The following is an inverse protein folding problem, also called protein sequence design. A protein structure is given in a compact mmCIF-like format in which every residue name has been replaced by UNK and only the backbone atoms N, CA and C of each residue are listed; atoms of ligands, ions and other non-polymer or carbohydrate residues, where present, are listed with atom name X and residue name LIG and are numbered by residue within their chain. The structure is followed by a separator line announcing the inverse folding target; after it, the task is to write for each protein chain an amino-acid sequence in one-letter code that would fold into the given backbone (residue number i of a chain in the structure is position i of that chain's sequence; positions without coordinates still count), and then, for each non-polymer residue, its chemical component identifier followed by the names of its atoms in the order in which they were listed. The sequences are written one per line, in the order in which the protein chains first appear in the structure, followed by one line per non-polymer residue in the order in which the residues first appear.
data_IF_931627794344
#
_entry.id   IF_931627794344
#
_cell.length_a   1.000
_cell.length_b   1.000
_cell.length_c   1.000
_cell.angle_alpha   90.00
_cell.angle_beta   90.00
_cell.angle_gamma   90.00
#
_symmetry.space_group_name_H-M   'P 1'
#
loop_
_entity.id
_entity.type
_entity.pdbx_description
1 polymer ?
#
# COMPACT_ATOMS: atom_id res chain seq x y z
N UNK A 1 -9.29 -39.60 -38.33
CA UNK A 1 -9.25 -38.40 -37.96
C UNK A 1 -10.12 -37.68 -37.48
N UNK A 2 -9.88 -37.66 -35.86
CA UNK A 2 -11.09 -36.60 -34.75
C UNK A 2 -10.64 -35.05 -35.15
N UNK A 3 -10.85 -34.34 -35.85
CA UNK A 3 -10.83 -32.68 -35.18
C UNK A 3 -11.06 -32.72 -34.32
N UNK A 4 -9.78 -32.07 -33.69
CA UNK A 4 -9.85 -31.41 -32.30
C UNK A 4 -10.68 -30.00 -32.22
N UNK A 5 -11.83 -29.97 -31.20
CA UNK A 5 -12.22 -28.61 -31.39
C UNK A 5 -11.30 -27.47 -31.26
N UNK A 6 -11.85 -26.35 -31.67
CA UNK A 6 -10.65 -25.25 -31.60
C UNK A 6 -10.61 -24.78 -30.11
N UNK A 7 -9.24 -24.58 -29.85
CA UNK A 7 -8.84 -23.94 -28.91
C UNK A 7 -9.49 -22.94 -28.62
N UNK A 8 -10.71 -22.54 -27.52
CA UNK A 8 -11.75 -21.29 -27.20
C UNK A 8 -10.81 -20.30 -26.38
N UNK A 9 -10.32 -19.12 -26.91
CA UNK A 9 -9.59 -18.30 -26.57
C UNK A 9 -10.13 -18.01 -25.63
N UNK A 10 -10.11 -17.89 -24.51
CA UNK A 10 -10.27 -17.24 -23.55
C UNK A 10 -9.94 -15.99 -23.38
N UNK A 11 -11.02 -15.50 -23.73
CA UNK A 11 -10.85 -13.76 -23.32
C UNK A 11 -10.83 -12.80 -22.37
N UNK A 12 -9.46 -12.21 -22.22
CA UNK A 12 -9.46 -11.77 -21.18
C UNK A 12 -10.55 -10.73 -20.10
N UNK A 13 -10.76 -11.18 -19.18
CA UNK A 13 -11.80 -10.79 -18.56
C UNK A 13 -11.24 -9.47 -17.93
N UNK A 14 -12.08 -8.25 -18.18
CA UNK A 14 -11.50 -6.88 -17.46
C UNK A 14 -12.37 -6.96 -16.46
N UNK A 15 -11.28 -6.44 -15.49
CA UNK A 15 -11.63 -6.16 -14.00
C UNK A 15 -11.69 -4.65 -13.78
N UNK A 16 -12.29 -4.02 -12.57
CA UNK A 16 -11.78 -2.84 -11.97
C UNK A 16 -12.03 -3.46 -10.50
N UNK A 17 -10.70 -2.78 -9.86
CA UNK A 17 -10.18 -3.08 -8.58
C UNK A 17 -10.00 -1.64 -7.80
N UNK A 18 -10.95 -0.97 -6.70
CA UNK A 18 -11.02 -0.11 -6.00
C UNK A 18 -10.42 -0.45 -4.74
N UNK A 19 -9.27 0.43 -4.54
CA UNK A 19 -8.60 0.50 -2.79
C UNK A 19 -9.01 2.21 -2.07
N UNK A 20 -9.83 1.70 -1.00
CA UNK A 20 -10.52 3.37 -0.52
C UNK A 20 -9.48 3.09 1.05
N UNK A 21 -8.58 3.71 0.94
CA UNK A 21 -7.39 3.73 2.54
C UNK A 21 -7.94 4.93 3.38
N UNK A 22 -6.86 5.12 3.98
CA UNK A 22 -6.86 6.21 5.44
C UNK A 22 -6.98 7.47 4.24
N UNK A 23 -5.47 7.48 3.34
CA UNK A 23 -5.06 8.51 2.92
C UNK A 23 -5.51 8.95 1.01
N UNK A 24 -5.65 7.85 0.52
CA UNK A 24 -6.23 7.90 -0.73
C UNK A 24 -6.77 6.85 -1.07
N UNK A 25 -7.72 6.87 -2.66
CA UNK A 25 -8.80 5.87 -2.85
C UNK A 25 -8.02 5.98 -4.05
N UNK A 26 -7.48 4.49 -4.39
CA UNK A 26 -6.92 4.13 -5.87
C UNK A 26 -8.24 3.38 -6.77
N UNK A 27 -7.76 3.36 -8.06
CA UNK A 27 -8.15 2.42 -9.48
C UNK A 27 -7.23 1.71 -10.06
N UNK A 28 -8.07 0.41 -10.60
CA UNK A 28 -7.06 0.11 -11.43
C UNK A 28 -8.29 -0.69 -12.05
N UNK A 29 -8.13 -0.57 -13.80
CA UNK A 29 -8.94 -1.24 -14.72
C UNK A 29 -7.75 -2.41 -15.43
N UNK A 30 -7.94 -3.08 -15.55
CA UNK A 30 -7.08 -4.14 -16.23
C UNK A 30 -7.71 -5.11 -16.69
N UNK A 31 -7.27 -6.17 -18.31
CA UNK A 31 -7.41 -7.14 -18.72
C UNK A 31 -6.42 -8.07 -17.92
N UNK A 32 -7.30 -9.21 -17.61
CA UNK A 32 -6.62 -10.12 -17.00
C UNK A 32 -7.07 -11.75 -17.65
N UNK A 33 -6.19 -12.42 -17.52
CA UNK A 33 -6.42 -13.65 -18.58
C UNK A 33 -5.47 -14.63 -17.19
N UNK A 34 -5.95 -16.09 -17.57
CA UNK A 34 -5.43 -16.99 -16.74
C UNK A 34 -4.81 -17.99 -18.11
N UNK A 35 -4.10 -18.34 -18.15
CA UNK A 35 -3.34 -19.51 -19.37
C UNK A 35 -3.92 -20.60 -18.99
N UNK A 36 -3.76 -21.92 -19.30
CA UNK A 36 -3.84 -23.24 -18.88
C UNK A 36 -2.89 -23.60 -18.22
N UNK A 37 -1.73 -23.19 -17.77
CA UNK A 37 -0.71 -23.44 -17.00
C UNK A 37 -1.24 -23.39 -15.20
N UNK A 38 -2.27 -22.13 -15.57
CA UNK A 38 -2.80 -21.30 -14.26
C UNK A 38 -2.10 -20.31 -14.05
N UNK A 39 -1.31 -19.94 -14.42
CA UNK A 39 -0.17 -18.38 -14.54
C UNK A 39 -1.32 -17.57 -14.82
N UNK A 40 -1.61 -16.47 -14.11
CA UNK A 40 -2.20 -15.20 -14.33
C UNK A 40 -1.08 -14.26 -15.34
N UNK A 41 -2.00 -13.21 -16.33
CA UNK A 41 -1.64 -12.22 -17.36
C UNK A 41 -2.52 -10.80 -16.58
N UNK A 42 -1.79 -9.74 -16.47
CA UNK A 42 -2.57 -8.82 -15.75
C UNK A 42 -2.04 -8.11 -16.77
N UNK A 43 -2.84 -6.96 -17.44
CA UNK A 43 -2.59 -5.72 -18.34
C UNK A 43 -3.38 -4.55 -17.90
N UNK A 44 -2.61 -3.54 -17.33
CA UNK A 44 -2.92 -2.83 -17.02
C UNK A 44 -3.88 -1.93 -18.09
N UNK A 45 -4.92 -0.79 -17.91
CA UNK A 45 -5.86 -0.21 -18.72
C UNK A 45 -5.75 1.72 -18.26
N UNK A 46 -5.89 1.73 -16.87
CA UNK A 46 -5.85 2.60 -16.10
C UNK A 46 -5.55 2.74 -14.82
N UNK A 47 -4.63 3.43 -14.39
CA UNK A 47 -4.48 3.11 -12.97
C UNK A 47 -4.49 4.74 -12.37
N UNK A 48 -4.99 4.49 -11.12
CA UNK A 48 -5.33 5.99 -11.17
C UNK A 48 -5.42 6.38 -9.35
N UNK A 49 -4.81 7.28 -9.17
CA UNK A 49 -4.81 8.03 -7.14
C UNK A 49 -5.24 8.90 -7.18
N UNK A 50 -5.83 9.24 -6.14
CA UNK A 50 -6.48 10.75 -5.83
C UNK A 50 -6.21 10.52 -4.26
N UNK A 51 -5.80 11.85 -3.78
CA UNK A 51 -5.53 11.90 -2.18
C UNK A 51 -6.53 12.43 -1.54
N UNK A 52 -7.50 11.40 -0.78
CA UNK A 52 -8.92 12.12 -0.45
C UNK A 52 -9.09 11.95 1.16
N UNK A 53 -8.26 11.58 2.16
CA UNK A 53 -7.94 12.07 3.29
C UNK A 53 -9.56 11.52 3.86
N UNK A 54 -9.83 10.49 3.89
CA UNK A 54 -11.02 9.77 3.79
C UNK A 54 -10.71 9.51 5.85
N UNK A 55 -9.70 9.55 6.35
CA UNK A 55 -9.43 8.86 7.75
C UNK A 55 -9.03 10.04 8.43
N UNK A 56 -9.15 11.25 8.00
CA UNK A 56 -8.94 12.10 8.83
C UNK A 56 -9.36 12.22 10.21
N UNK A 57 -8.27 12.30 11.23
CA UNK A 57 -8.90 12.34 12.67
C UNK A 57 -9.88 10.99 13.17
N UNK A 58 -9.88 10.16 11.98
CA UNK A 58 -10.59 8.86 12.57
C UNK A 58 -10.34 8.09 13.94
N UNK A 59 -8.87 8.03 14.10
CA UNK A 59 -7.78 7.78 15.67
C UNK A 59 -8.54 8.73 16.49
N UNK A 60 -9.05 10.17 16.45
CA UNK A 60 -9.49 10.74 17.50
C UNK A 60 -10.68 11.05 18.06
N UNK A 61 -11.33 10.28 17.25
CA UNK A 61 -12.77 11.09 16.63
C UNK A 61 -13.90 9.06 17.13
N UNK A 62 -13.52 8.47 16.09
CA UNK A 62 -13.99 7.28 15.84
C UNK A 62 -15.06 7.42 14.43
N UNK A 63 -14.97 8.48 13.82
CA UNK A 63 -15.91 9.02 13.00
C UNK A 63 -15.12 9.50 11.85
N UNK A 64 -16.00 9.22 10.27
CA UNK A 64 -15.20 10.12 9.39
C UNK A 64 -15.93 11.06 9.35
N UNK A 65 -15.01 12.12 8.82
CA UNK A 65 -15.24 13.69 8.82
C UNK A 65 -16.86 13.75 7.31
N UNK A 66 -17.73 14.52 7.51
CA UNK A 66 -18.47 14.49 6.54
C UNK A 66 -18.40 15.22 5.32
N UNK A 67 -17.08 15.92 5.37
CA UNK A 67 -16.29 16.49 4.10
C UNK A 67 -15.56 15.65 3.56
N UNK A 68 -14.94 14.89 4.27
CA UNK A 68 -14.18 13.83 3.59
C UNK A 68 -14.94 12.47 2.93
N UNK A 69 -15.83 12.32 3.68
CA UNK A 69 -16.94 11.34 2.91
C UNK A 69 -17.52 11.99 1.43
N UNK A 70 -17.87 13.28 1.48
CA UNK A 70 -18.08 13.71 0.26
C UNK A 70 -17.03 14.02 -0.90
N UNK A 71 -15.83 14.72 -0.69
CA UNK A 71 -14.57 14.69 -1.28
C UNK A 71 -14.48 13.11 -1.84
N UNK A 72 -14.28 12.40 -1.51
CA UNK A 72 -14.33 10.63 -1.13
C UNK A 72 -15.22 9.96 -2.33
N UNK A 73 -16.59 10.56 -2.06
CA UNK A 73 -17.81 10.37 -3.28
C UNK A 73 -17.17 10.75 -4.50
N UNK A 74 -16.96 12.29 -4.71
CA UNK A 74 -16.70 12.31 -5.27
C UNK A 74 -15.91 12.20 -6.83
N UNK A 75 -14.85 11.81 -5.93
CA UNK A 75 -13.81 10.65 -6.70
C UNK A 75 -14.10 9.30 -7.06
N UNK A 76 -15.28 8.50 -6.41
CA UNK A 76 -16.17 7.49 -6.88
C UNK A 76 -16.47 7.79 -8.10
N UNK A 77 -17.69 8.89 -8.03
CA UNK A 77 -18.60 9.28 -9.06
C UNK A 77 -17.68 9.29 -10.24
N UNK A 78 -16.44 9.80 -10.14
CA UNK A 78 -15.45 9.92 -11.47
C UNK A 78 -15.07 8.32 -11.86
N UNK A 79 -14.66 7.59 -10.90
CA UNK A 79 -14.66 5.91 -10.88
C UNK A 79 -15.41 5.29 -11.54
N UNK A 80 -16.98 5.79 -11.29
CA UNK A 80 -18.12 5.11 -11.57
C UNK A 80 -18.49 5.19 -12.89
N UNK A 81 -17.70 6.34 -13.55
CA UNK A 81 -17.88 6.82 -15.11
C UNK A 81 -16.62 6.19 -16.09
N UNK A 82 -15.61 5.59 -15.27
CA UNK A 82 -14.58 5.35 -15.91
C UNK A 82 -14.86 3.76 -16.12
N UNK A 83 -15.38 3.32 -15.38
CA UNK A 83 -15.82 1.86 -15.23
C UNK A 83 -16.59 1.45 -15.76
N UNK A 84 -17.71 2.32 -16.49
CA UNK A 84 -19.18 2.26 -17.56
C UNK A 84 -17.89 2.44 -18.55
N UNK A 85 -17.30 3.69 -18.92
CA UNK A 85 -16.81 3.88 -20.50
C UNK A 85 -15.63 2.48 -21.02
N UNK A 86 -14.94 2.31 -19.93
CA UNK A 86 -14.31 1.04 -20.34
C UNK A 86 -14.92 -0.53 -20.33
N UNK A 87 -16.32 -0.73 -20.03
CA UNK A 87 -16.91 -1.89 -19.60
C UNK A 87 -16.51 -2.59 -19.28
N UNK A 88 -16.54 -2.80 -17.80
CA UNK A 88 -15.85 -3.41 -17.23
C UNK A 88 -16.38 -4.79 -16.57
N UNK A 89 -16.47 -5.85 -16.71
CA UNK A 89 -16.84 -7.27 -16.12
C UNK A 89 -17.29 -7.34 -14.71
N UNK A 90 -16.48 -6.97 -14.08
CA UNK A 90 -16.44 -6.93 -12.77
C UNK A 90 -15.46 -5.79 -11.94
N UNK A 91 -16.44 -5.42 -10.80
CA UNK A 91 -15.90 -4.41 -9.68
C UNK A 91 -15.68 -4.85 -8.70
N UNK A 92 -14.41 -4.93 -7.54
CA UNK A 92 -14.36 -5.34 -6.56
C UNK A 92 -14.27 -3.92 -5.75
N UNK A 93 -14.81 -3.39 -4.90
CA UNK A 93 -14.86 -2.31 -4.14
C UNK A 93 -13.83 -2.78 -2.61
N UNK A 94 -12.74 -2.33 -2.16
CA UNK A 94 -12.25 -2.91 -0.66
C UNK A 94 -12.00 -1.28 -0.53
N UNK A 95 -12.45 -1.47 0.94
CA UNK A 95 -12.18 0.27 1.93
C UNK A 95 -11.51 -0.85 2.87
N UNK A 96 -10.05 0.20 3.72
CA UNK A 96 -9.57 -0.52 4.37
C UNK A 96 -9.36 0.23 5.87
N UNK A 97 -8.54 0.12 6.45
CA UNK A 97 -8.39 0.39 7.91
C UNK A 97 -9.43 2.00 7.92
N UNK A 98 -9.62 2.80 7.38
CA UNK A 98 -10.18 4.19 7.63
C UNK A 98 -11.57 3.70 8.24
N UNK A 99 -12.29 2.57 7.34
CA UNK A 99 -13.53 2.36 7.05
C UNK A 99 -13.82 1.42 8.21
N UNK A 100 -13.02 0.66 8.48
CA UNK A 100 -13.03 -0.46 9.47
C UNK A 100 -13.34 0.48 10.91
N UNK A 101 -12.07 1.35 11.12
CA UNK A 101 -12.39 1.99 12.37
C UNK A 101 -13.52 3.06 13.03
N UNK A 102 -14.22 3.23 11.87
CA UNK A 102 -15.27 4.12 11.71
C UNK A 102 -16.84 3.79 12.32
N UNK A 103 -17.08 4.53 13.13
CA UNK A 103 -18.76 4.11 13.46
C UNK A 103 -19.64 4.10 12.88
N UNK A 104 -19.39 5.34 11.42
CA UNK A 104 -20.58 6.23 11.07
C UNK A 104 -20.15 5.23 9.40
N UNK A 105 -19.17 4.80 9.23
CA UNK A 105 -19.40 3.79 7.92
C UNK A 105 -19.89 3.53 6.59
N UNK A 106 -21.13 3.43 7.53
CA UNK A 106 -22.34 2.98 6.80
C UNK A 106 -22.70 4.01 5.80
N UNK A 107 -22.69 5.32 6.15
CA UNK A 107 -22.76 6.45 5.33
C UNK A 107 -21.88 6.46 4.41
N UNK A 108 -20.74 6.33 4.44
CA UNK A 108 -19.76 5.88 3.44
C UNK A 108 -20.13 4.92 2.50
N UNK A 109 -20.63 3.88 3.04
CA UNK A 109 -20.82 2.58 1.72
C UNK A 109 -22.04 2.67 1.04
N UNK A 110 -22.58 3.33 2.22
CA UNK A 110 -24.48 3.41 0.92
C UNK A 110 -24.03 4.54 0.03
N UNK A 111 -23.01 5.50 0.25
CA UNK A 111 -23.30 6.14 -1.01
C UNK A 111 -22.37 5.83 -1.78
N UNK A 112 -21.29 4.93 -1.62
CA UNK A 112 -20.71 4.11 -2.45
C UNK A 112 -21.64 3.18 -3.45
N UNK A 113 -22.10 2.55 -2.78
CA UNK A 113 -23.39 1.27 -3.07
C UNK A 113 -24.00 2.16 -4.41
N UNK A 114 -24.96 3.32 -3.95
CA UNK A 114 -25.69 4.35 -5.25
C UNK A 114 -25.00 4.42 -6.24
N UNK A 115 -23.55 5.17 -6.35
CA UNK A 115 -22.66 5.49 -6.86
C UNK A 115 -22.54 4.17 -8.27
N UNK A 116 -21.75 3.20 -7.57
CA UNK A 116 -20.83 1.98 -8.56
C UNK A 116 -22.18 1.03 -8.33
N UNK A 117 -23.02 0.97 -7.77
CA UNK A 117 -24.16 -0.78 -7.78
C UNK A 117 -23.36 -1.70 -7.67
N UNK A 118 -22.59 -1.38 -6.45
CA UNK A 118 -21.34 -2.48 -5.89
C UNK A 118 -21.20 -2.52 -4.74
N UNK A 119 -21.29 -3.37 -3.86
CA UNK A 119 -21.24 -3.68 -2.53
C UNK A 119 -19.77 -3.25 -1.79
N UNK A 120 -19.43 -2.39 -1.49
CA UNK A 120 -18.41 -2.15 -0.86
C UNK A 120 -17.99 -3.04 0.30
N UNK A 121 -16.60 -3.73 0.38
CA UNK A 121 -16.13 -4.75 1.02
C UNK A 121 -14.88 -3.68 2.35
N UNK A 122 -15.74 -4.02 3.30
CA UNK A 122 -14.88 -3.42 4.50
C UNK A 122 -14.08 -4.43 4.60
N UNK A 123 -12.79 -4.85 4.47
CA UNK A 123 -11.71 -6.08 4.66
C UNK A 123 -11.32 -5.78 6.52
N UNK A 124 -11.16 -6.87 6.89
CA UNK A 124 -9.91 -7.27 7.95
C UNK A 124 -8.87 -7.14 7.63
N UNK A 125 -7.77 -7.06 8.76
CA UNK A 125 -6.53 -6.54 8.23
C UNK A 125 -5.74 -7.65 7.59
N UNK A 126 -6.18 -9.04 7.57
CA UNK A 126 -5.81 -10.25 7.46
C UNK A 126 -5.73 -10.43 5.89
N UNK A 127 -7.12 -10.03 5.15
CA UNK A 127 -7.74 -9.83 3.80
C UNK A 127 -6.60 -8.68 3.13
N UNK A 128 -6.78 -8.03 3.90
CA UNK A 128 -5.88 -6.35 3.47
C UNK A 128 -4.35 -7.38 3.11
N UNK A 129 -3.88 -7.98 4.26
CA UNK A 129 -2.64 -8.51 4.29
C UNK A 129 -2.18 -9.11 2.91
N UNK A 130 -3.24 -10.58 2.81
CA UNK A 130 -3.19 -11.73 1.61
C UNK A 130 -3.50 -10.94 0.75
N UNK A 131 -3.91 -9.92 0.18
CA UNK A 131 -4.78 -8.95 -1.27
C UNK A 131 -3.15 -8.56 -1.47
N UNK A 132 -2.49 -7.35 -0.85
CA UNK A 132 -1.12 -6.69 -1.01
C UNK A 132 -0.09 -7.36 -1.14
N UNK A 133 -0.12 -8.80 0.00
CA UNK A 133 0.80 -9.89 -0.63
C UNK A 133 1.01 -10.84 -2.21
N UNK A 134 -0.13 -11.00 -1.99
CA UNK A 134 -0.87 -11.60 -3.70
C UNK A 134 -0.25 -10.56 -4.71
N UNK A 135 -0.86 -9.37 -4.61
CA UNK A 135 -0.02 -8.30 -5.58
C UNK A 135 1.78 -8.03 -5.72
N UNK A 136 2.24 -7.63 -4.35
CA UNK A 136 3.90 -7.33 -4.59
C UNK A 136 4.37 -8.73 -4.61
N UNK A 137 4.14 -9.89 -4.68
CA UNK A 137 4.70 -11.06 -5.14
C UNK A 137 4.89 -11.27 -6.62
N UNK A 138 3.82 -10.39 -7.23
CA UNK A 138 4.76 -10.48 -9.19
C UNK A 138 5.58 -9.59 -9.45
N UNK A 139 5.80 -8.61 -8.32
CA UNK A 139 7.27 -7.84 -8.60
C UNK A 139 8.59 -8.51 -8.61
N UNK A 140 8.58 -9.67 -7.89
CA UNK A 140 9.52 -10.81 -7.11
C UNK A 140 10.23 -11.46 -8.27
N UNK A 141 11.62 -11.32 -8.47
CA UNK A 141 12.11 -12.32 -9.78
C UNK A 141 12.31 -13.59 -8.83
N UNK A 142 11.99 -14.69 -10.00
CA UNK A 142 12.34 -16.16 -9.48
C UNK A 142 13.74 -16.69 -8.59
N UNK A 143 14.34 -15.69 -8.84
CA UNK A 143 15.88 -15.81 -8.21
C UNK A 143 15.80 -15.41 -6.21
N UNK A 144 14.57 -14.54 -6.40
CA UNK A 144 14.97 -13.88 -4.76
C UNK A 144 14.66 -14.86 -3.74
N UNK A 145 15.90 -14.57 -2.92
CA UNK A 145 15.33 -15.33 -1.45
C UNK A 145 13.89 -15.40 -1.15
N UNK A 146 13.62 -16.57 -1.06
CA UNK A 146 12.12 -16.91 0.46
C UNK A 146 12.71 -17.27 1.65
N UNK A 147 11.57 -17.11 2.36
CA UNK A 147 10.55 -15.92 2.03
C UNK A 147 10.62 -14.55 2.27
N UNK A 148 10.03 -14.35 2.14
CA UNK A 148 9.65 -12.35 1.42
C UNK A 148 9.18 -12.03 2.62
N UNK A 149 9.22 -11.13 3.22
CA UNK A 149 8.79 -10.30 4.00
C UNK A 149 8.18 -8.87 2.78
N UNK A 150 6.80 -8.54 2.46
CA UNK A 150 6.24 -7.51 2.55
C UNK A 150 5.42 -6.46 3.04
N UNK A 151 5.85 -5.53 3.03
CA UNK A 151 5.51 -4.67 3.87
C UNK A 151 5.00 -3.63 3.11
N UNK A 152 3.20 -3.18 3.53
CA UNK A 152 2.37 -2.70 3.19
C UNK A 152 2.28 -1.46 3.88
N UNK A 153 2.94 -0.15 3.82
CA UNK A 153 3.06 0.89 4.79
C UNK A 153 1.74 1.97 3.93
N UNK A 154 0.58 1.70 4.63
CA UNK A 154 -0.74 2.79 4.37
C UNK A 154 -0.81 4.03 5.29
N UNK A 155 -2.19 4.46 5.20
CA UNK A 155 -2.26 6.13 5.92
C UNK A 155 -2.71 5.54 7.69
N UNK A 156 -3.36 4.70 7.84
CA UNK A 156 -3.85 4.46 9.02
C UNK A 156 -3.44 2.68 9.68
N UNK A 157 -2.99 2.05 8.63
CA UNK A 157 -2.21 0.68 9.09
C UNK A 157 -0.72 0.16 8.31
N UNK A 158 0.12 -0.88 8.96
CA UNK A 158 1.02 -1.22 8.08
C UNK A 158 0.99 -2.74 8.48
N UNK A 159 0.83 -3.41 7.40
CA UNK A 159 0.57 -4.86 7.09
C UNK A 159 2.38 -5.86 6.76
N UNK A 160 2.16 -6.38 7.59
CA UNK A 160 3.49 -7.39 7.53
C UNK A 160 3.20 -8.77 7.13
N UNK A 161 4.21 -9.14 6.09
CA UNK A 161 3.14 -10.73 5.27
C UNK A 161 4.48 -11.05 4.93
N UNK A 162 5.03 -12.65 5.63
CA UNK A 162 5.70 -13.28 5.15
C UNK A 162 5.46 -14.51 4.57
N UNK A 163 5.98 -14.79 3.61
CA UNK A 163 5.74 -16.14 2.73
C UNK A 163 6.14 -16.26 1.44
N UNK A 164 6.21 -17.53 0.65
CA UNK A 164 6.67 -18.01 -0.29
C UNK A 164 6.25 -17.93 -1.49
N UNK A 165 5.08 -19.15 -1.13
CA UNK A 165 3.72 -19.09 -3.15
C UNK A 165 3.02 -18.28 -2.27
N UNK A 166 2.50 -18.26 -0.96
CA UNK A 166 1.04 -18.14 -0.65
C UNK A 166 1.69 -17.45 0.93
N UNK A 167 0.49 -16.79 1.57
CA UNK A 167 0.74 -16.38 3.15
C UNK A 167 0.77 -17.27 3.86
N UNK A 168 1.89 -16.99 4.77
CA UNK A 168 2.57 -18.21 6.14
C UNK A 168 2.65 -17.74 7.32
N UNK A 169 2.42 -16.54 7.64
CA UNK A 169 2.63 -15.34 8.78
C UNK A 169 2.10 -13.95 8.40
N UNK A 170 0.92 -13.57 8.69
CA UNK A 170 0.27 -11.97 8.53
C UNK A 170 -0.25 -11.52 10.08
N UNK A 171 0.17 -10.16 10.16
CA UNK A 171 -0.46 -9.15 11.03
C UNK A 171 -0.54 -8.22 10.26
N UNK A 172 -1.70 -7.35 10.94
CA UNK A 172 -1.82 -5.70 10.30
C UNK A 172 -1.98 -4.90 11.49
N UNK A 173 -1.13 -4.00 11.77
CA UNK A 173 -0.56 -2.92 12.62
C UNK A 173 -1.65 -1.58 12.77
N UNK A 174 -1.88 -1.81 13.59
CA UNK A 174 -2.87 0.26 13.76
C UNK A 174 -1.96 1.01 13.59
N UNK A 175 -0.79 1.45 12.53
CA UNK A 175 0.33 1.61 12.52
C UNK A 175 0.60 2.31 11.24
N UNK A 176 0.02 3.93 11.05
CA UNK A 176 0.49 4.25 9.71
C UNK A 176 1.02 5.51 9.15
N UNK A 177 1.40 5.97 7.92
CA UNK A 177 1.63 7.51 7.93
C UNK A 177 0.78 8.44 8.64
N UNK A 178 -0.35 8.56 8.17
CA UNK A 178 -1.12 9.66 8.75
C UNK A 178 -1.74 9.37 10.05
N UNK A 179 -1.67 7.91 10.87
CA UNK A 179 -1.81 7.81 12.18
C UNK A 179 -0.57 8.40 12.81
N UNK A 180 0.52 7.96 12.60
CA UNK A 180 1.99 8.46 13.09
C UNK A 180 1.84 10.41 13.33
N UNK A 181 1.25 10.65 11.84
CA UNK A 181 1.80 12.27 12.05
C UNK A 181 0.93 12.86 12.60
N UNK A 182 -0.58 12.53 13.02
CA UNK A 182 -1.60 13.20 13.85
C UNK A 182 -1.31 12.61 15.25
N UNK A 183 -0.51 11.64 15.52
CA UNK A 183 -0.47 11.11 17.38
C UNK A 183 0.90 12.09 17.54
N UNK A 184 1.64 12.08 16.93
CA UNK A 184 3.30 12.12 17.11
C UNK A 184 3.72 13.75 16.65
N UNK A 185 3.56 14.14 15.04
CA UNK A 185 3.92 15.33 14.64
C UNK A 185 3.11 16.23 14.45
N UNK A 186 1.50 16.31 14.75
CA UNK A 186 0.88 17.49 14.74
C UNK A 186 1.13 18.67 15.27
N UNK A 187 2.16 18.78 16.17
CA UNK A 187 2.48 19.75 17.01
C UNK A 187 4.03 20.34 16.40
N UNK A 188 4.24 19.58 15.84
CA UNK A 188 6.20 20.05 14.68
C UNK A 188 5.50 21.01 13.78
N UNK A 189 6.64 22.32 13.66
CA UNK A 189 6.29 23.25 12.58
C UNK A 189 6.37 23.00 11.27
N UNK A 190 5.56 23.28 10.58
CA UNK A 190 5.70 22.80 8.80
C UNK A 190 6.89 23.48 8.58
N UNK A 191 7.31 24.75 8.88
CA UNK A 191 8.49 24.95 8.24
C UNK A 191 10.15 24.79 8.44
N UNK A 192 9.71 23.62 9.51
CA UNK A 192 11.30 22.75 9.51
C UNK A 192 10.79 21.06 9.98
N UNK A 193 11.93 20.34 10.30
CA UNK A 193 11.81 19.30 9.97
C UNK A 193 10.97 18.18 11.38
N UNK A 194 11.01 17.47 11.54
CA UNK A 194 10.46 16.52 12.74
C UNK A 194 11.24 16.94 13.91
N UNK A 195 10.29 17.28 14.92
CA UNK A 195 10.68 17.74 15.91
C UNK A 195 12.17 16.30 16.55
N UNK A 196 12.94 16.43 17.17
CA UNK A 196 13.83 15.31 17.41
C UNK A 196 13.20 14.57 18.96
N UNK A 197 12.54 15.08 19.90
CA UNK A 197 11.80 14.72 20.56
C UNK A 197 10.48 14.10 20.55
N UNK A 198 9.79 14.53 19.26
CA UNK A 198 8.51 13.99 18.65
C UNK A 198 8.95 12.70 18.15
N UNK A 199 10.12 12.56 17.16
CA UNK A 199 10.88 11.66 16.36
C UNK A 199 10.65 10.53 17.47
N UNK A 200 11.39 10.57 18.77
CA UNK A 200 12.21 10.15 19.68
C UNK A 200 10.97 8.92 20.36
N UNK A 201 9.77 9.63 20.75
CA UNK A 201 8.57 9.10 20.51
C UNK A 201 7.62 8.40 20.00
N UNK A 202 8.00 8.57 18.79
CA UNK A 202 7.13 7.97 17.68
C UNK A 202 8.38 6.70 17.26
N UNK A 203 9.39 6.73 17.82
CA UNK A 203 10.21 5.32 17.49
C UNK A 203 10.30 4.68 18.48
N UNK A 204 9.79 5.71 19.89
CA UNK A 204 9.66 4.24 20.54
C UNK A 204 8.56 3.45 20.70
N UNK A 205 6.81 4.44 20.38
CA UNK A 205 5.63 3.52 20.31
C UNK A 205 5.89 2.48 18.36
N UNK A 206 6.53 3.20 17.67
CA UNK A 206 6.57 1.78 16.29
C UNK A 206 7.44 0.90 16.78
N UNK A 207 8.54 0.95 17.98
CA UNK A 207 9.26 -0.16 18.04
C UNK A 207 8.45 -1.25 18.87
N UNK A 208 7.58 -0.61 19.79
CA UNK A 208 6.39 -1.45 20.68
C UNK A 208 5.77 -2.05 19.70
N UNK A 209 5.19 -1.53 18.66
CA UNK A 209 3.97 -2.20 17.39
C UNK A 209 4.79 -3.16 17.04
N UNK A 210 6.39 -3.14 16.93
CA UNK A 210 7.35 -4.15 15.82
C UNK A 210 7.52 -5.19 17.10
N UNK A 211 7.30 -5.10 18.40
CA UNK A 211 7.45 -5.76 19.06
C UNK A 211 6.70 -6.86 19.76
N UNK A 212 5.05 -6.18 19.53
CA UNK A 212 4.30 -7.01 19.39
C UNK A 212 4.06 -7.75 17.71
N UNK A 213 4.45 -7.07 16.82
CA UNK A 213 3.90 -8.08 15.52
C UNK A 213 5.22 -9.08 15.78
N UNK A 214 6.26 -9.16 16.24
CA UNK A 214 7.74 -10.02 16.31
C UNK A 214 6.68 -11.42 17.71
N UNK A 215 5.51 -11.26 18.01
CA UNK A 215 5.42 -12.85 18.37
C UNK A 215 4.32 -13.74 17.56
N UNK A 216 4.20 -13.01 15.74
CA UNK A 216 3.57 -13.49 15.15
C UNK A 216 4.25 -13.35 13.74
N UNK A 217 5.24 -12.69 13.63
CA UNK A 217 6.52 -12.43 12.44
C UNK A 217 7.58 -13.08 12.60
N UNK A 218 8.15 -13.99 11.98
CA UNK A 218 9.66 -14.34 12.59
C UNK A 218 10.25 -13.32 11.78
N UNK A 219 10.86 -12.38 11.90
CA UNK A 219 11.48 -11.33 11.72
C UNK A 219 13.01 -12.26 10.94
N UNK A 220 13.28 -12.74 11.24
CA UNK A 220 14.64 -13.65 11.62
C UNK A 220 15.14 -14.76 10.37
N UNK A 221 13.49 -15.28 9.63
CA UNK A 221 13.31 -16.22 8.92
C UNK A 221 13.53 -15.53 6.91
N UNK A 222 13.03 -14.09 7.16
CA UNK A 222 13.21 -12.94 5.86
C UNK A 222 14.51 -13.48 5.07
N UNK A 223 14.28 -13.53 3.63
CA UNK A 223 14.77 -14.06 2.98
C UNK A 223 15.02 -12.82 1.60
N UNK A 224 14.14 -12.04 1.09
CA UNK A 224 13.89 -10.76 1.20
C UNK A 224 13.03 -9.96 1.24
N UNK A 225 13.42 -8.52 1.81
CA UNK A 225 13.02 -7.33 1.90
C UNK A 225 11.80 -6.70 1.18
N UNK A 226 10.24 -6.77 1.03
CA UNK A 226 9.45 -5.78 -0.33
C UNK A 226 8.46 -4.95 0.43
N UNK A 227 9.16 -3.48 -0.08
CA UNK A 227 8.21 -2.37 0.57
C UNK A 227 7.33 -2.35 -0.73
N UNK A 228 6.10 -1.78 -0.83
CA UNK A 228 5.02 -1.46 -1.31
C UNK A 228 4.33 -0.48 -0.83
N UNK A 229 3.23 0.12 -1.27
CA UNK A 229 2.29 1.28 -1.56
C UNK A 229 3.06 3.01 -1.31
N UNK A 230 1.95 3.67 -1.26
CA UNK A 230 2.96 5.14 -1.33
C UNK A 230 3.90 5.44 -0.78
N UNK A 231 4.05 5.10 0.61
CA UNK A 231 5.31 5.74 1.99
C UNK A 231 6.69 5.21 0.79
N UNK A 232 6.43 3.59 0.44
CA UNK A 232 7.75 2.96 -0.04
C UNK A 232 8.58 3.68 -0.96
N UNK A 233 7.60 3.66 -2.44
CA UNK A 233 7.77 4.30 -3.62
C UNK A 233 7.83 5.39 -3.94
N UNK A 234 7.45 6.41 -3.09
CA UNK A 234 8.10 7.63 -2.72
C UNK A 234 9.27 7.79 -2.33
N UNK A 235 9.86 7.11 -0.98
CA UNK A 235 11.25 7.09 -0.69
C UNK A 235 12.05 6.28 -1.55
N UNK A 236 12.08 4.96 -2.70
CA UNK A 236 12.19 5.13 -3.62
C UNK A 236 12.40 5.98 -4.34
N UNK A 237 11.29 6.85 -4.68
CA UNK A 237 11.69 7.68 -5.97
C UNK A 237 13.14 8.89 -5.70
N UNK A 238 12.36 9.29 -4.22
CA UNK A 238 13.65 10.06 -3.55
C UNK A 238 15.14 9.28 -3.83
N UNK A 239 15.12 7.79 -3.48
CA UNK A 239 16.73 7.00 -3.42
C UNK A 239 17.20 7.47 -4.84
N UNK A 240 16.23 7.04 -6.05
CA UNK A 240 16.64 6.67 -7.17
C UNK A 240 16.74 8.47 -7.84
N UNK A 241 16.69 9.45 -7.31
CA UNK A 241 16.58 11.06 -7.34
C UNK A 241 15.83 11.42 -8.49
N UNK A 242 14.41 10.65 -8.66
CA UNK A 242 13.65 11.35 -9.76
C UNK A 242 12.89 12.70 -9.72
N UNK A 243 12.86 13.66 -10.57
CA UNK A 243 12.59 14.17 -11.00
C UNK A 243 10.87 14.57 -11.11
N UNK A 244 10.60 13.27 -11.62
CA UNK A 244 9.06 12.71 -11.54
C UNK A 244 8.65 11.59 -11.32
N UNK A 245 7.44 11.19 -10.49
CA UNK A 245 7.48 10.05 -10.63
C UNK A 245 7.53 9.09 -11.54
N UNK A 246 8.01 8.00 -11.85
CA UNK A 246 8.16 7.18 -13.04
C UNK A 246 7.77 5.81 -12.19
N UNK A 247 6.74 4.90 -12.29
CA UNK A 247 6.77 3.58 -12.18
C UNK A 247 7.19 2.60 -12.60
N UNK A 248 7.83 2.80 -13.42
CA UNK A 248 8.29 1.45 -14.48
C UNK A 248 10.27 1.66 -13.70
N UNK A 249 10.43 2.83 -13.36
CA UNK A 249 11.78 3.11 -12.81
C UNK A 249 11.70 2.31 -11.04
N UNK A 250 10.75 2.35 -10.37
CA UNK A 250 10.11 2.29 -9.03
C UNK A 250 10.15 0.57 -8.70
N UNK A 251 9.35 1.15 -9.70
CA UNK A 251 9.06 -1.16 -9.75
C UNK A 251 10.09 -2.17 -10.00
N UNK A 252 10.12 -2.94 -8.97
CA UNK A 252 11.61 -3.90 -8.87
C UNK A 252 12.82 -3.33 -8.26
N UNK A 253 12.69 -2.01 -8.05
CA UNK A 253 14.23 -1.18 -8.13
C UNK A 253 14.74 -1.82 -6.70
N UNK A 254 16.02 -2.08 -5.83
CA UNK A 254 16.78 -2.85 -5.38
C UNK A 254 18.11 -1.49 -4.23
N UNK A 255 17.91 -1.40 -3.65
CA UNK A 255 18.72 -0.63 -3.08
C UNK A 255 18.78 -1.14 -1.17
N UNK A 256 20.84 -0.79 -1.26
CA UNK A 256 20.96 -1.03 -0.19
C UNK A 256 20.14 -0.37 1.23
N UNK A 257 20.29 -0.66 2.05
CA UNK A 257 19.94 0.30 3.42
C UNK A 257 20.82 1.26 4.15
N UNK A 258 21.54 1.51 3.34
CA UNK A 258 22.20 2.90 3.42
C UNK A 258 21.71 3.76 2.45
N UNK A 259 21.28 3.15 1.44
CA UNK A 259 21.04 4.17 0.14
C UNK A 259 19.45 4.70 0.53
N UNK A 260 18.66 3.55 1.04
CA UNK A 260 17.75 3.81 1.93
C UNK A 260 17.63 4.27 2.98
N UNK A 261 18.07 4.46 3.97
CA UNK A 261 18.03 5.38 4.64
C UNK A 261 18.47 6.66 4.74
N UNK A 262 19.37 7.31 4.02
CA UNK A 262 19.58 8.94 3.22
C UNK A 262 18.08 9.35 2.68
N UNK A 263 17.44 8.64 1.84
CA UNK A 263 16.39 8.81 1.39
C UNK A 263 15.41 8.93 2.48
N UNK A 264 15.13 7.98 3.51
CA UNK A 264 14.26 8.38 4.66
C UNK A 264 14.85 9.29 5.55
N UNK A 265 16.14 9.56 5.80
CA UNK A 265 16.07 10.86 6.73
C UNK A 265 15.82 11.97 6.11
N UNK A 266 15.87 11.85 4.74
CA UNK A 266 15.84 13.50 3.37
C UNK A 266 14.13 13.26 3.89
N UNK A 267 12.97 12.65 3.88
CA UNK A 267 11.58 12.56 4.11
C UNK A 267 11.24 12.98 6.02
N UNK A 268 11.98 12.45 7.03
CA UNK A 268 11.71 13.06 8.33
C UNK A 268 12.39 14.81 8.19
N UNK A 269 13.82 14.80 7.69
CA UNK A 269 14.91 16.14 7.87
C UNK A 269 13.75 17.46 7.18
N UNK A 270 13.13 16.90 6.51
CA UNK A 270 12.94 18.30 5.47
C UNK A 270 11.45 18.64 6.05
N UNK A 271 11.15 20.04 5.60
CA UNK A 271 10.14 20.72 5.86
C UNK A 271 9.48 19.83 5.13
N UNK A 272 7.91 20.60 5.19
CA UNK A 272 6.99 19.96 4.27
C UNK A 272 6.88 21.06 2.97
N UNK A 273 7.16 22.13 3.31
CA UNK A 273 6.97 22.85 1.54
C UNK A 273 8.49 22.42 1.01
N UNK A 274 9.39 21.97 1.23
CA UNK A 274 10.24 21.13 0.31
C UNK A 274 9.94 19.78 0.02
N UNK A 275 9.56 19.15 0.35
CA UNK A 275 8.98 18.05 0.30
C UNK A 275 8.02 18.07 -0.76
N UNK A 276 6.71 19.15 -0.83
CA UNK A 276 5.84 19.38 -1.60
C UNK A 276 6.32 19.81 -3.06
N UNK A 277 7.51 20.52 -3.38
CA UNK A 277 8.85 20.67 -4.13
C UNK A 277 9.19 19.79 -5.13
N UNK A 278 9.05 18.27 -4.83
CA UNK A 278 9.29 17.33 -5.59
C UNK A 278 8.55 16.97 -6.32
N UNK A 279 8.83 16.96 -7.68
CA UNK A 279 8.03 16.60 -8.94
C UNK A 279 7.40 14.96 -9.02
N UNK A 280 7.77 14.25 -7.67
CA UNK A 280 7.72 12.82 -7.67
C UNK A 280 6.28 12.55 -6.34
N UNK A 281 6.34 14.41 -5.54
CA UNK A 281 5.45 13.99 -4.20
C UNK A 281 3.76 13.95 -4.78
N UNK A 282 3.16 13.36 -4.24
CA UNK A 282 1.60 13.85 -4.42
C UNK A 282 1.06 14.73 -3.50
N UNK A 283 0.70 15.33 -4.38
CA UNK A 283 -0.23 16.81 -3.39
C UNK A 283 -0.72 16.06 -2.38
N UNK A 284 -1.21 15.82 -0.84
CA UNK A 284 -1.21 15.74 0.24
C UNK A 284 -0.77 14.39 0.47
N UNK A 285 0.53 13.93 0.94
CA UNK A 285 1.40 13.04 0.98
C UNK A 285 2.33 13.85 1.76
N UNK A 286 2.90 15.08 0.97
CA UNK A 286 4.09 15.83 2.38
C UNK A 286 3.70 16.37 3.17
N UNK A 287 3.10 16.31 4.08
CA UNK A 287 2.53 16.18 5.53
C UNK A 287 2.61 15.02 5.83
N UNK A 288 2.37 13.96 5.85
CA UNK A 288 2.59 12.70 6.12
C UNK A 288 3.64 11.49 5.81
N UNK A 289 4.40 11.90 4.78
CA UNK A 289 5.49 10.83 4.57
C UNK A 289 6.39 10.90 5.48
N UNK A 290 6.83 11.97 6.33
CA UNK A 290 7.41 11.94 7.28
C UNK A 290 7.24 10.57 8.69
N UNK A 291 5.86 10.42 8.60
CA UNK A 291 5.27 9.59 9.85
C UNK A 291 5.43 8.06 9.11
N UNK A 292 5.29 7.64 7.96
CA UNK A 292 5.97 6.85 6.94
C UNK A 292 7.08 6.32 6.93
N UNK A 293 7.76 7.40 6.52
CA UNK A 293 9.21 7.27 6.42
C UNK A 293 9.97 6.48 7.66
N UNK A 294 9.55 7.17 9.16
CA UNK A 294 10.13 6.59 10.27
C UNK A 294 9.55 5.34 10.14
N UNK A 295 8.29 4.38 10.09
CA UNK A 295 7.74 3.18 10.03
C UNK A 295 8.79 2.32 9.27
N UNK A 296 9.08 2.91 8.30
CA UNK A 296 9.61 1.89 7.56
C UNK A 296 11.11 1.92 7.65
N UNK A 297 12.01 3.04 8.21
CA UNK A 297 13.19 3.32 8.96
C UNK A 297 13.37 1.76 10.20
N UNK A 298 12.03 2.07 10.95
CA UNK A 298 11.91 0.76 12.08
C UNK A 298 12.14 -0.44 11.77
N UNK A 299 11.01 -0.70 10.55
CA UNK A 299 11.03 -2.06 10.21
C UNK A 299 12.12 -2.40 9.36
N UNK A 300 12.99 -1.79 8.56
CA UNK A 300 14.27 -2.34 7.91
C UNK A 300 15.48 -2.38 8.92
N UNK A 301 15.32 -1.95 10.32
CA UNK A 301 16.32 -2.05 11.57
C UNK A 301 16.28 -3.17 12.23
N UNK A 302 14.63 -3.34 12.31
CA UNK A 302 14.43 -4.51 13.27
C UNK A 302 14.77 -6.05 12.21
N UNK A 303 14.44 -5.44 11.05
CA UNK A 303 14.87 -7.13 9.77
C UNK A 303 15.88 -7.38 9.39
N UNK A 304 16.93 -6.16 9.80
CA UNK A 304 18.85 -6.42 9.89
C UNK A 304 19.18 -6.51 11.07
N UNK A 305 18.86 -6.24 12.37
CA UNK A 305 18.83 -7.05 13.63
C UNK A 305 18.71 -8.31 13.89
N UNK A 306 17.65 -9.33 13.23
CA UNK A 306 16.87 -10.25 13.72
C UNK A 306 17.48 -11.09 12.40
N UNK A 307 17.90 -10.67 11.34
CA UNK A 307 18.70 -11.84 10.05
C UNK A 307 19.97 -11.73 10.79
N UNK A 308 21.08 -10.95 10.85
CA UNK A 308 22.38 -11.27 11.39
C UNK A 308 22.82 -12.48 12.13
N UNK A 309 21.91 -13.24 12.57
CA UNK A 309 23.02 -14.44 12.69
C UNK A 309 22.59 -15.64 11.35
N UNK A 310 22.04 -15.54 10.57
CA UNK A 310 21.70 -16.63 9.28
C UNK A 310 22.56 -15.64 8.26
N UNK A 311 22.59 -14.25 8.08
CA UNK A 311 22.91 -13.84 7.20
C UNK A 311 22.64 -12.52 6.64
N UNK A 312 23.32 -11.24 6.61
CA UNK A 312 22.10 -10.12 7.45
C UNK A 312 21.52 -9.38 5.60
N UNK A 313 20.22 -9.05 6.18
CA UNK A 313 20.01 -8.51 5.08
C UNK A 313 19.98 -7.37 4.55
N UNK A 314 20.89 -6.80 3.63
CA UNK A 314 21.61 -5.85 3.24
C UNK A 314 20.60 -4.58 2.29
N UNK A 315 19.84 -4.82 1.75
CA UNK A 315 19.07 -4.78 0.60
C UNK A 315 17.53 -4.72 0.84
N UNK A 316 16.43 -3.85 0.11
CA UNK A 316 14.89 -4.13 0.26
C UNK A 316 14.79 -3.72 -1.37
N UNK A 317 13.81 -4.44 -1.98
CA UNK A 317 13.10 -3.95 -3.06
C UNK A 317 11.71 -3.69 -3.04
N UNK A 318 11.52 -2.76 -3.94
CA UNK A 318 10.38 -1.80 -3.97
C UNK A 318 9.46 -2.39 -4.90
N UNK A 319 8.40 -2.33 -5.05
CA UNK A 319 6.56 -2.70 -5.87
C UNK A 319 6.03 -1.88 -5.73
N UNK A 320 5.63 -1.40 -6.94
CA UNK A 320 4.50 -0.64 -7.79
C UNK A 320 3.07 -1.41 -7.00
N UNK A 321 3.39 -2.77 -7.70
CA UNK A 321 2.02 -3.70 -7.16
C UNK A 321 1.85 -4.14 -5.94
N UNK A 322 0.62 -3.83 -5.02
CA UNK A 322 0.40 -3.54 -4.21
C UNK A 322 -0.95 -4.45 -3.66
N UNK A 323 -1.27 -3.61 -3.14
CA UNK A 323 -3.50 -4.44 -2.62
C UNK A 323 -4.30 -4.07 -3.45
N UNK A 324 -4.19 -3.07 -4.90
CA UNK A 324 -4.98 -2.69 -5.58
C UNK A 324 -4.46 -4.31 -6.80
N UNK A 325 -3.17 -4.57 -7.04
CA UNK A 325 -3.44 -5.41 -7.80
C UNK A 325 -3.65 -6.49 -7.52
N UNK A 326 -3.91 -7.13 -6.00
CA UNK A 326 -4.21 -8.31 -5.62
C UNK A 326 -5.95 -8.27 -6.11
N UNK A 327 -6.32 -6.92 -5.35
CA UNK A 327 -7.64 -7.14 -5.77
C UNK A 327 -8.12 -7.62 -6.96
N UNK A 328 -7.58 -7.10 -8.04
CA UNK A 328 -8.06 -7.43 -9.48
C UNK A 328 -7.51 -8.84 -10.07
N UNK A 329 -6.38 -8.81 -9.47
CA UNK A 329 -6.25 -11.12 -9.29
C UNK A 329 -7.46 -11.65 -8.41
N UNK A 330 -7.78 -11.43 -7.84
CA UNK A 330 -8.76 -12.14 -6.75
C UNK A 330 -9.67 -12.24 -7.54
N UNK A 331 -10.42 -11.47 -9.01
CA UNK A 331 -11.55 -11.10 -9.43
C UNK A 331 -11.70 -12.53 -10.63
N UNK A 332 -10.34 -12.91 -10.55
CA UNK A 332 -10.69 -14.01 -11.64
C UNK A 332 -10.22 -15.39 -11.11
N UNK A 333 -10.76 -16.10 -10.44
CA UNK A 333 -10.50 -17.39 -9.78
C UNK A 333 -11.18 -18.16 -10.43
N UNK A 334 -10.70 -19.41 -10.02
CA UNK A 334 -10.48 -20.72 -10.67
C UNK A 334 -11.64 -21.41 -11.29
#
# INVERSE_FOLDING_TARGET
VTMTEPEQLRHPRRVAAIDCGTNSIRLLIADVERDDTGSVRMRDITRLMRIVRLGYNVDKTGRLDPDAIERTLEVVQEYAELVKHHNVDSVRFVATSASRDAQNRDVFVDGVRELLNVEPEVVPGEEEAALSFAGAMSALDSQARRPALVVDIGGGSTELVIGTTGVEQAISLNMGSVRVTERFFAHCDSEQGIDPQAEAEATRWIDEQLDHAACIIDFGMVGTLVGVAGTVTTIAAQALGLDRYMPERIHGAVFTMSEGERAIRFMIDQPVKVKAALGFMPKGREDVIAGGALIWSRICARVVACTRPLGTIDRWVTSEHDILDGIALSQVKE
#
